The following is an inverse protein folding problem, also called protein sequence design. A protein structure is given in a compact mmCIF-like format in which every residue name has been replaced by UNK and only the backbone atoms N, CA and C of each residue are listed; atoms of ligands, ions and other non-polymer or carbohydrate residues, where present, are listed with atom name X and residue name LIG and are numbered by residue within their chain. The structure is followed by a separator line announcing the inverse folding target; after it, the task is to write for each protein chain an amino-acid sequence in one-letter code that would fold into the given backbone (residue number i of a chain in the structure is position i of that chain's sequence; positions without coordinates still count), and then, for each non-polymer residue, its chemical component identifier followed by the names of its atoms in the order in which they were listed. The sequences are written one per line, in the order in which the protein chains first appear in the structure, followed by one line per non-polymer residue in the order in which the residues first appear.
data_IF_921363156091
#
_entry.id   IF_921363156091
#
_cell.length_a   1.000
_cell.length_b   1.000
_cell.length_c   1.000
_cell.angle_alpha   90.00
_cell.angle_beta   90.00
_cell.angle_gamma   90.00
#
_symmetry.space_group_name_H-M   'P 1'
#
loop_
_entity.id
_entity.type
_entity.pdbx_description
1 polymer ?
#
# COMPACT_ATOMS: atom_id res chain seq x y z
N UNK A 1 -7.94 30.48 -61.69
CA UNK A 1 -8.47 30.54 -59.99
C UNK A 1 -9.70 29.75 -59.46
N UNK A 2 -9.34 28.97 -58.60
CA UNK A 2 -10.53 28.11 -57.30
C UNK A 2 -10.71 26.85 -57.85
N UNK A 3 -9.52 25.77 -56.86
CA UNK A 3 -9.88 25.07 -56.59
C UNK A 3 -10.57 24.49 -55.28
N UNK A 4 -11.68 23.62 -55.32
CA UNK A 4 -12.05 22.89 -54.23
C UNK A 4 -11.92 20.77 -53.90
N UNK A 5 -11.10 21.04 -53.05
CA UNK A 5 -10.46 19.66 -53.14
C UNK A 5 -11.93 19.46 -52.00
N UNK A 6 -12.00 17.64 -52.30
CA UNK A 6 -13.09 16.86 -51.52
C UNK A 6 -12.35 16.24 -51.01
N UNK A 7 -12.34 16.69 -49.31
CA UNK A 7 -11.96 15.71 -48.65
C UNK A 7 -12.30 14.49 -47.80
N UNK A 8 -12.47 13.35 -48.07
CA UNK A 8 -13.04 12.35 -47.28
C UNK A 8 -12.77 12.66 -45.51
N UNK A 9 -14.08 12.26 -44.76
CA UNK A 9 -14.12 12.20 -43.41
C UNK A 9 -13.11 11.44 -42.79
N UNK A 10 -12.24 11.61 -41.87
CA UNK A 10 -11.83 10.76 -40.95
C UNK A 10 -12.50 10.71 -39.75
N UNK A 11 -13.34 9.88 -39.64
CA UNK A 11 -13.81 9.57 -38.73
C UNK A 11 -13.10 9.11 -37.43
N UNK A 12 -12.54 9.90 -36.13
CA UNK A 12 -11.34 9.00 -35.43
C UNK A 12 -12.26 8.29 -34.41
N UNK A 13 -12.11 6.88 -34.21
CA UNK A 13 -13.06 6.05 -33.25
C UNK A 13 -12.03 6.26 -32.22
N UNK A 14 -12.35 7.23 -31.31
CA UNK A 14 -11.55 7.34 -29.76
C UNK A 14 -12.27 6.18 -29.43
N UNK A 15 -11.58 4.96 -29.06
CA UNK A 15 -11.69 4.33 -27.96
C UNK A 15 -11.42 4.54 -27.12
N UNK A 16 -12.93 5.23 -25.98
CA UNK A 16 -12.52 5.42 -24.38
C UNK A 16 -12.08 4.25 -23.84
N UNK A 17 -10.84 3.70 -23.66
CA UNK A 17 -9.76 3.29 -22.81
C UNK A 17 -10.87 3.59 -21.55
N UNK A 18 -11.68 2.91 -20.97
CA UNK A 18 -11.78 3.18 -19.36
C UNK A 18 -10.35 2.72 -19.30
N UNK A 19 -9.82 3.89 -18.91
CA UNK A 19 -8.79 3.50 -17.65
C UNK A 19 -9.80 3.28 -16.43
N UNK A 20 -9.75 1.98 -16.23
CA UNK A 20 -9.87 1.13 -14.73
C UNK A 20 -8.75 1.76 -13.62
N UNK A 21 -9.69 2.95 -12.95
CA UNK A 21 -9.19 3.51 -11.77
C UNK A 21 -8.37 2.06 -11.04
N UNK A 22 -7.23 2.26 -11.36
CA UNK A 22 -5.96 1.39 -10.49
C UNK A 22 -6.43 1.22 -9.50
N UNK A 23 -6.98 0.90 -8.28
CA UNK A 23 -7.20 1.03 -6.91
C UNK A 23 -5.71 0.93 -6.68
N UNK A 24 -5.32 2.36 -5.81
CA UNK A 24 -3.89 2.09 -5.47
C UNK A 24 -3.47 1.31 -4.69
N UNK A 25 -4.43 -0.04 -3.98
CA UNK A 25 -4.48 -1.05 -2.77
C UNK A 25 -4.24 -2.09 -3.89
N UNK A 26 -4.31 -2.24 -5.21
CA UNK A 26 -4.11 -3.51 -6.00
C UNK A 26 -2.74 -4.16 -6.15
N UNK A 27 -1.93 -3.12 -6.32
CA UNK A 27 -0.24 -3.74 -6.59
C UNK A 27 -0.32 -4.28 -5.25
N UNK A 28 -0.56 -3.89 -4.31
CA UNK A 28 0.13 -3.89 -2.89
C UNK A 28 -0.49 -5.17 -2.30
N UNK A 29 -1.94 -5.26 -2.84
CA UNK A 29 -2.47 -6.75 -2.05
C UNK A 29 -2.02 -7.66 -3.09
N UNK A 30 -1.70 -7.58 -4.75
CA UNK A 30 -1.22 -8.48 -5.12
C UNK A 30 0.14 -9.11 -4.66
N UNK A 31 1.00 -8.14 -4.03
CA UNK A 31 2.42 -8.46 -3.42
C UNK A 31 2.00 -9.18 -2.10
N UNK A 32 1.10 -8.56 -1.39
CA UNK A 32 0.56 -9.28 -0.11
C UNK A 32 0.51 -10.80 -0.09
N UNK A 33 -0.65 -10.58 -1.03
CA UNK A 33 -0.30 -12.20 -1.70
C UNK A 33 -0.18 -13.38 -2.09
N UNK A 34 0.86 -12.78 -2.27
CA UNK A 34 2.48 -13.82 -3.33
C UNK A 34 3.11 -13.80 -1.63
N UNK A 35 3.43 -13.21 -1.23
CA UNK A 35 4.17 -13.28 -0.03
C UNK A 35 3.54 -13.51 1.31
N UNK A 36 2.17 -13.48 1.58
CA UNK A 36 1.85 -14.19 2.97
C UNK A 36 0.34 -15.22 2.28
N UNK A 37 0.35 -16.29 1.11
CA UNK A 37 -0.87 -16.59 0.88
C UNK A 37 -2.02 -16.91 1.63
N UNK A 38 -1.48 -17.49 2.85
CA UNK A 38 -2.43 -17.78 4.01
C UNK A 38 -3.05 -16.75 4.90
N UNK A 39 -2.20 -15.52 5.30
CA UNK A 39 -2.89 -14.05 5.66
C UNK A 39 -4.05 -14.10 4.88
N UNK A 40 -5.25 -13.92 5.95
CA UNK A 40 -6.65 -13.82 4.95
C UNK A 40 -7.51 -12.63 5.86
N UNK A 41 -6.35 -11.71 7.48
CA UNK A 41 -6.98 -10.74 8.59
C UNK A 41 -6.74 -9.22 8.14
N UNK A 42 -6.87 -8.66 7.73
CA UNK A 42 -6.63 -7.72 7.78
C UNK A 42 -6.72 -6.70 8.65
N UNK A 43 -6.04 -5.90 9.13
CA UNK A 43 -6.41 -4.22 10.31
C UNK A 43 -6.15 -2.95 9.55
N UNK A 44 -7.19 -2.58 9.76
CA UNK A 44 -7.41 -0.84 9.65
C UNK A 44 -7.64 0.21 11.15
N UNK A 45 -6.88 1.23 11.22
CA UNK A 45 -7.25 1.41 11.60
C UNK A 45 -7.54 3.17 11.27
N UNK A 46 -8.77 3.65 11.33
CA UNK A 46 -9.05 5.10 10.36
C UNK A 46 -10.26 5.46 11.22
N UNK A 47 -10.26 6.92 10.61
CA UNK A 47 -11.61 7.34 10.89
C UNK A 47 -12.71 7.21 9.78
N UNK A 48 -13.56 6.29 9.72
CA UNK A 48 -14.36 5.16 9.04
C UNK A 48 -15.21 6.05 8.11
N UNK A 49 -15.59 7.26 9.14
CA UNK A 49 -16.77 7.90 7.88
C UNK A 49 -15.91 8.81 6.99
N UNK A 50 -14.90 9.02 7.26
CA UNK A 50 -13.91 10.05 6.60
C UNK A 50 -13.02 8.84 5.10
N UNK A 51 -12.79 8.17 5.32
CA UNK A 51 -12.14 6.88 4.71
C UNK A 51 -12.74 5.92 4.16
N UNK A 52 -14.07 5.66 4.07
CA UNK A 52 -14.65 5.34 4.02
C UNK A 52 -14.97 4.29 2.51
N UNK A 53 -14.38 5.79 1.52
CA UNK A 53 -14.06 4.68 0.30
C UNK A 53 -12.68 4.41 -0.08
N UNK A 54 -11.48 4.97 0.61
CA UNK A 54 -10.39 3.79 1.37
C UNK A 54 -10.69 2.45 1.30
N UNK A 55 -11.40 2.02 2.44
CA UNK A 55 -11.80 1.19 2.89
C UNK A 55 -12.83 0.24 1.87
N UNK A 56 -13.45 0.37 1.57
CA UNK A 56 -13.96 0.24 0.23
C UNK A 56 -13.39 -0.03 -1.43
N UNK A 57 -12.30 0.36 -1.62
CA UNK A 57 -10.94 0.36 -2.69
C UNK A 57 -10.10 -0.74 -2.03
N UNK A 58 -9.56 -1.03 -0.77
CA UNK A 58 -9.09 -1.81 0.09
C UNK A 58 -9.72 -2.87 -0.37
N UNK A 59 -10.85 -3.48 0.35
CA UNK A 59 -12.09 -4.33 0.32
C UNK A 59 -12.15 -4.96 -1.24
N UNK A 60 -12.37 -4.16 -2.41
CA UNK A 60 -12.06 -4.39 -3.56
C UNK A 60 -10.89 -4.85 -3.97
N UNK A 61 -9.93 -4.70 -3.49
CA UNK A 61 -8.51 -5.02 -3.94
C UNK A 61 -8.14 -6.25 -3.04
N UNK A 62 -8.57 -6.46 -1.72
CA UNK A 62 -8.11 -8.01 -1.19
C UNK A 62 -8.88 -9.00 -1.68
N UNK A 63 -10.03 -8.63 -2.34
CA UNK A 63 -11.04 -9.74 -2.48
C UNK A 63 -12.24 -10.45 -1.61
N UNK A 64 -12.90 -11.49 -2.03
CA UNK A 64 -13.49 -12.28 -1.02
C UNK A 64 -13.27 -12.96 0.10
N UNK A 65 -11.47 -13.70 -0.08
CA UNK A 65 -10.94 -14.64 0.38
C UNK A 65 -10.58 -13.48 1.84
N UNK A 66 -10.17 -12.26 2.32
CA UNK A 66 -9.95 -11.37 3.14
C UNK A 66 -10.97 -10.56 3.91
N UNK A 67 -10.93 -10.78 5.37
CA UNK A 67 -11.86 -10.34 6.31
C UNK A 67 -10.65 -8.57 6.52
N UNK A 68 -11.38 -8.08 6.43
CA UNK A 68 -10.90 -6.26 7.12
C UNK A 68 -11.91 -6.40 8.15
N UNK A 69 -11.02 -5.74 9.33
CA UNK A 69 -11.37 -5.35 10.64
C UNK A 69 -10.68 -3.76 11.09
N UNK A 70 -11.88 -2.91 10.68
CA UNK A 70 -11.32 -1.45 11.03
C UNK A 70 -12.12 -1.02 12.63
N UNK A 71 -10.61 -0.58 13.06
CA UNK A 71 -10.74 0.39 14.24
C UNK A 71 -11.56 1.78 14.30
N UNK A 72 -12.42 2.37 14.39
CA UNK A 72 -13.06 3.35 13.84
C UNK A 72 -12.24 4.24 14.79
N UNK A 73 -11.84 5.32 14.52
CA UNK A 73 -11.05 6.14 15.73
C UNK A 73 -11.56 7.90 15.08
N UNK A 74 -12.68 8.56 15.83
CA UNK A 74 -13.09 9.66 15.46
C UNK A 74 -12.36 10.99 16.04
N UNK A 75 -10.83 10.78 16.86
CA UNK A 75 -9.88 11.71 17.84
C UNK A 75 -8.76 11.17 17.54
N UNK A 76 -7.75 12.11 17.44
CA UNK A 76 -6.34 11.45 17.28
C UNK A 76 -6.25 10.58 19.06
N UNK A 77 -6.51 11.24 20.05
CA UNK A 77 -6.36 10.59 21.22
C UNK A 77 -6.82 9.47 21.37
N UNK A 78 -7.50 8.78 20.66
CA UNK A 78 -8.07 7.43 20.50
C UNK A 78 -7.27 6.35 19.67
N UNK A 79 -6.01 6.86 19.00
CA UNK A 79 -5.45 6.44 17.90
C UNK A 79 -4.20 5.24 19.15
N UNK A 80 -3.92 5.31 20.16
CA UNK A 80 -3.00 4.75 20.70
C UNK A 80 -3.87 3.17 21.31
N UNK A 81 -4.84 3.62 22.20
CA UNK A 81 -6.05 2.35 22.35
C UNK A 81 -6.17 1.87 21.47
N UNK A 82 -6.54 2.34 19.64
CA UNK A 82 -7.57 1.79 19.27
C UNK A 82 -5.66 0.74 18.39
N UNK A 83 -4.39 1.30 18.24
CA UNK A 83 -3.21 0.57 18.31
C UNK A 83 -3.19 -0.60 19.32
N UNK A 84 -3.23 -0.26 20.54
CA UNK A 84 -3.29 -1.47 20.98
C UNK A 84 -4.36 -2.44 21.28
N UNK A 85 -5.83 -2.19 20.97
CA UNK A 85 -6.31 -2.78 20.50
C UNK A 85 -6.12 -3.96 19.83
N UNK A 86 -5.75 -2.98 18.86
CA UNK A 86 -5.58 -4.11 17.31
C UNK A 86 -4.58 -4.99 17.53
N UNK A 87 -3.42 -4.39 18.21
CA UNK A 87 -2.12 -5.51 18.58
C UNK A 87 -2.52 -6.64 19.46
N UNK A 88 -2.95 -6.54 20.57
CA UNK A 88 -3.44 -7.14 22.03
C UNK A 88 -4.69 -8.06 21.23
N UNK A 89 -5.80 -7.73 21.10
CA UNK A 89 -7.02 -8.59 21.27
C UNK A 89 -7.44 -9.14 19.72
N UNK A 90 -7.39 -8.15 18.92
CA UNK A 90 -8.07 -8.07 17.58
C UNK A 90 -6.68 -9.43 16.51
N UNK A 91 -5.46 -8.79 17.32
CA UNK A 91 -4.49 -9.22 16.14
C UNK A 91 -4.09 -9.88 14.70
N UNK A 92 -4.55 -9.10 13.96
CA UNK A 92 -4.72 -8.98 12.30
C UNK A 92 -3.35 -9.82 11.99
N UNK A 93 -3.30 -10.55 10.67
CA UNK A 93 -2.42 -11.23 10.24
C UNK A 93 -1.34 -9.62 9.46
N UNK A 94 -1.86 -8.59 8.98
CA UNK A 94 -1.00 -7.38 9.11
C UNK A 94 -2.43 -6.55 8.82
N UNK A 95 -1.29 -5.51 9.10
CA UNK A 95 -2.15 -4.11 8.49
C UNK A 95 -2.15 -2.56 7.93
N UNK A 96 -2.62 -2.44 7.02
CA UNK A 96 -2.83 -1.71 6.22
C UNK A 96 -2.57 0.17 6.29
N UNK A 97 -2.01 0.73 6.07
CA UNK A 97 -1.92 2.39 6.31
C UNK A 97 -2.88 2.60 5.18
N UNK A 98 -3.95 3.67 5.62
CA UNK A 98 -4.62 4.18 4.39
C UNK A 98 -4.22 5.49 3.71
N UNK A 99 -3.22 5.87 2.94
CA UNK A 99 -2.74 7.20 2.42
C UNK A 99 -3.71 8.46 2.88
N UNK A 100 -4.70 8.30 2.62
CA UNK A 100 -5.57 9.43 2.85
C UNK A 100 -5.83 9.92 4.40
N UNK A 101 -6.08 8.93 5.53
CA UNK A 101 -6.87 8.72 6.40
C UNK A 101 -6.28 10.41 7.18
N UNK A 102 -7.10 10.78 7.80
CA UNK A 102 -6.73 12.28 8.50
C UNK A 102 -6.55 11.79 9.81
N UNK A 103 -6.65 10.67 10.64
CA UNK A 103 -5.69 10.20 12.17
C UNK A 103 -4.72 9.65 12.05
N UNK A 104 -4.19 8.08 10.90
CA UNK A 104 -2.93 7.66 10.79
C UNK A 104 -2.80 7.73 9.21
N UNK A 105 -2.78 8.93 8.25
CA UNK A 105 -2.13 8.46 7.37
C UNK A 105 -0.09 8.73 7.49
N UNK A 106 -0.18 7.90 6.17
CA UNK A 106 1.39 8.38 6.02
C UNK A 106 2.44 9.23 6.23
N UNK A 107 3.39 9.41 7.26
CA UNK A 107 3.92 10.25 7.79
C UNK A 107 3.40 11.00 8.78
N UNK A 108 2.11 11.00 9.32
CA UNK A 108 2.02 11.72 10.35
C UNK A 108 2.57 10.66 12.07
N UNK A 109 2.57 11.12 12.61
CA UNK A 109 3.29 10.89 14.01
C UNK A 109 2.08 9.79 14.60
N UNK A 110 1.07 9.41 14.47
CA UNK A 110 0.56 8.85 14.97
C UNK A 110 0.60 7.37 14.11
N UNK A 111 0.73 7.37 12.75
CA UNK A 111 1.40 6.16 11.69
C UNK A 111 2.44 5.72 13.02
N UNK A 112 3.52 6.53 13.05
CA UNK A 112 4.72 5.94 13.58
C UNK A 112 4.62 5.23 14.61
N UNK A 113 3.57 5.87 15.38
CA UNK A 113 3.40 5.15 16.79
C UNK A 113 2.76 3.91 16.88
N UNK A 114 1.66 3.64 15.72
CA UNK A 114 0.63 2.72 15.79
C UNK A 114 1.55 1.48 15.19
N UNK A 115 2.65 1.86 14.06
CA UNK A 115 3.37 0.71 13.42
C UNK A 115 4.44 0.06 14.23
N UNK A 116 5.06 1.41 15.13
CA UNK A 116 6.11 0.82 16.47
C UNK A 116 5.57 -0.61 17.12
N UNK A 117 3.81 -0.16 17.92
CA UNK A 117 3.08 -0.61 18.89
C UNK A 117 2.97 -2.36 17.81
N UNK A 118 2.49 -2.50 16.74
CA UNK A 118 1.60 -3.20 16.24
C UNK A 118 3.37 -4.10 15.96
N UNK A 119 4.20 -3.44 15.17
CA UNK A 119 5.25 -4.60 15.42
C UNK A 119 5.51 -5.10 16.53
N UNK A 120 6.19 -4.50 17.74
CA UNK A 120 6.32 -5.06 19.22
C UNK A 120 5.56 -6.48 19.24
N UNK A 121 4.19 -6.31 18.53
CA UNK A 121 3.19 -7.61 18.50
C UNK A 121 3.38 -8.89 17.84
N UNK A 122 4.55 -8.56 16.70
CA UNK A 122 4.97 -9.02 15.75
C UNK A 122 3.55 -9.06 14.13
N UNK A 123 2.78 -7.97 14.94
CA UNK A 123 1.82 -7.10 13.56
C UNK A 123 2.66 -6.98 12.41
N UNK A 124 2.55 -7.06 11.36
CA UNK A 124 3.15 -6.81 10.44
C UNK A 124 2.64 -4.87 9.63
N UNK A 125 3.29 -4.49 9.27
CA UNK A 125 2.75 -2.93 8.69
C UNK A 125 2.83 -2.75 7.55
N UNK A 126 1.76 -2.91 6.14
CA UNK A 126 2.65 -2.35 4.83
C UNK A 126 1.78 -0.98 4.33
N UNK A 127 2.22 -0.18 3.64
CA UNK A 127 1.17 0.85 3.29
C UNK A 127 1.59 1.24 1.41
N UNK A 128 1.12 2.46 1.02
CA UNK A 128 0.78 2.57 -0.20
C UNK A 128 2.20 3.58 -0.67
N UNK A 129 2.59 4.07 0.16
CA UNK A 129 3.85 5.29 -0.10
C UNK A 129 5.21 4.99 0.35
N UNK A 130 6.40 5.88 0.22
CA UNK A 130 7.46 5.64 0.13
C UNK A 130 7.66 6.06 2.09
N UNK A 131 6.83 7.15 2.51
CA UNK A 131 6.71 7.52 3.75
C UNK A 131 6.76 6.12 4.43
N UNK A 132 6.07 5.24 4.66
CA UNK A 132 5.48 3.90 5.55
C UNK A 132 6.51 3.62 5.95
N UNK A 133 7.45 3.02 5.03
CA UNK A 133 9.32 2.33 4.85
C UNK A 133 9.76 3.03 6.07
N UNK A 134 9.99 4.95 5.49
CA UNK A 134 10.42 5.56 6.51
C UNK A 134 9.89 5.47 8.24
N UNK A 135 8.75 4.63 8.27
CA UNK A 135 8.00 5.20 9.51
C UNK A 135 8.11 3.68 10.37
N UNK A 136 8.29 2.95 9.52
CA UNK A 136 8.85 0.98 9.61
C UNK A 136 7.83 0.05 9.43
N UNK A 137 7.28 0.16 8.51
CA UNK A 137 6.49 -0.71 7.74
C UNK A 137 7.27 -1.78 6.81
N UNK A 138 6.62 -2.96 6.42
CA UNK A 138 7.65 -4.07 5.83
C UNK A 138 7.75 -3.65 4.35
N UNK A 139 6.51 -3.17 3.71
CA UNK A 139 6.68 -3.22 2.71
C UNK A 139 5.92 -2.40 2.37
N UNK A 140 5.78 -0.91 0.78
CA UNK A 140 5.60 -0.18 0.55
C UNK A 140 4.87 -0.22 -0.96
N UNK A 141 3.82 -0.18 -1.66
CA UNK A 141 3.72 -0.01 -2.98
C UNK A 141 2.55 0.79 -3.17
N UNK A 142 2.61 1.00 -3.89
CA UNK A 142 1.05 2.35 -4.52
C UNK A 142 1.63 3.13 -5.65
N UNK A 143 0.79 4.24 -6.17
CA UNK A 143 0.85 5.03 -7.21
C UNK A 143 2.46 6.20 -6.98
N UNK A 144 2.39 6.66 -5.38
CA UNK A 144 3.64 7.40 -5.18
C UNK A 144 4.96 6.49 -4.98
N UNK A 145 4.77 5.44 -4.84
CA UNK A 145 5.75 4.30 -5.56
C UNK A 145 6.42 3.86 -6.62
N UNK A 146 5.82 4.21 -7.82
CA UNK A 146 5.64 4.46 -9.23
C UNK A 146 5.31 2.92 -8.81
N UNK A 147 4.07 2.68 -8.46
CA UNK A 147 3.97 1.08 -8.66
C UNK A 147 5.27 0.12 -7.98
N UNK A 148 6.25 0.61 -8.29
CA UNK A 148 7.56 -0.24 -7.62
C UNK A 148 7.12 -0.48 -6.23
N UNK A 149 7.64 -2.22 -5.36
CA UNK A 149 7.45 -2.94 -3.97
C UNK A 149 9.05 -2.14 -3.40
N UNK A 150 8.64 -1.04 -2.18
CA UNK A 150 9.78 -0.59 -0.97
C UNK A 150 9.95 -1.77 -0.34
N UNK A 151 10.83 -2.30 0.25
CA UNK A 151 11.02 -3.17 1.48
C UNK A 151 11.82 -2.86 2.27
N UNK A 152 11.65 -2.86 3.50
CA UNK A 152 12.43 -2.64 4.82
C UNK A 152 13.76 -3.24 4.94
N UNK A 153 15.10 -2.70 4.58
CA UNK A 153 16.25 -3.87 5.27
C UNK A 153 15.86 -4.27 6.67
N UNK A 154 16.18 -3.65 7.34
CA UNK A 154 15.81 -3.99 9.26
C UNK A 154 15.36 -5.66 8.93
N UNK A 155 13.79 -5.70 8.04
CA UNK A 155 12.93 -7.18 8.22
C UNK A 155 13.45 -8.22 7.27
N UNK A 156 14.92 -8.02 6.55
CA UNK A 156 15.47 -8.96 5.54
C UNK A 156 15.54 -10.13 6.39
N UNK A 157 15.17 -11.44 6.09
CA UNK A 157 14.67 -12.24 6.53
C UNK A 157 14.49 -12.63 8.36
N UNK A 158 13.62 -11.64 9.01
CA UNK A 158 12.89 -11.83 9.46
C UNK A 158 11.19 -11.86 8.64
N UNK A 159 10.77 -11.42 8.06
CA UNK A 159 9.44 -11.24 7.26
C UNK A 159 10.01 -11.63 6.08
N UNK A 160 9.92 -12.97 5.13
CA UNK A 160 10.43 -12.97 3.75
C UNK A 160 8.97 -12.68 3.13
N UNK A 161 9.39 -11.39 2.03
CA UNK A 161 8.57 -10.57 0.90
C UNK A 161 9.03 -11.08 -0.05
N UNK A 162 7.72 -11.89 -0.87
CA UNK A 162 7.92 -12.23 -2.19
C UNK A 162 6.82 -11.86 -3.10
N UNK A 163 7.85 -11.32 -4.52
CA UNK A 163 7.62 -10.39 -5.35
C UNK A 163 7.03 -10.93 -6.11
N UNK A 164 5.88 -10.36 -7.04
CA UNK A 164 5.39 -11.03 -8.10
C UNK A 164 5.82 -10.42 -9.58
N UNK A 165 5.88 -11.42 -10.08
CA UNK A 165 6.55 -11.58 -11.67
C UNK A 165 6.32 -10.06 -12.52
N UNK A 166 5.21 -9.93 -12.18
CA UNK A 166 4.52 -8.75 -13.63
C UNK A 166 4.97 -7.73 -12.69
N UNK A 167 5.79 -7.07 -11.63
CA UNK A 167 5.89 -5.63 -10.80
C UNK A 167 7.23 -5.18 -11.65
N UNK A 168 7.50 -3.71 -11.83
CA UNK A 168 8.40 -3.42 -11.93
C UNK A 168 9.39 -2.78 -10.49
N UNK A 169 10.45 -3.08 -10.42
CA UNK A 169 11.59 -2.61 -9.35
C UNK A 169 11.88 -1.07 -10.06
N UNK A 170 11.98 -0.08 -9.68
CA UNK A 170 12.81 0.85 -10.10
C UNK A 170 13.78 1.14 -8.85
N UNK A 171 15.19 0.92 -9.27
CA UNK A 171 16.43 1.36 -8.97
C UNK A 171 16.59 2.83 -9.20
N UNK A 172 16.43 3.81 -8.03
CA UNK A 172 17.28 4.67 -8.16
C UNK A 172 18.13 5.06 -7.28
N UNK A 173 19.29 5.07 -7.33
CA UNK A 173 20.14 5.25 -5.96
C UNK A 173 20.17 6.90 -6.25
N UNK A 174 19.38 6.72 -4.98
CA UNK A 174 19.58 8.55 -4.20
C UNK A 174 20.24 8.05 -2.87
N UNK A 175 21.76 8.70 -3.01
CA UNK A 175 22.51 9.10 -2.09
C UNK A 175 21.77 8.87 -0.08
N UNK A 176 21.72 7.86 0.12
CA UNK A 176 21.10 7.54 1.37
C UNK A 176 22.16 7.72 2.21
N UNK A 177 22.24 9.03 3.36
CA UNK A 177 22.86 9.36 4.41
C UNK A 177 23.47 7.61 4.90
N UNK A 178 25.20 8.08 5.47
CA UNK A 178 25.87 6.55 6.12
C UNK A 178 25.01 5.69 6.60
N UNK A 179 25.03 4.33 6.40
CA UNK A 179 24.69 3.54 7.10
C UNK A 179 23.06 2.51 6.44
N UNK A 180 23.09 2.35 5.01
CA UNK A 180 22.14 1.43 4.50
C UNK A 180 22.56 1.19 3.45
N UNK A 181 22.61 -0.44 3.46
CA UNK A 181 23.30 -1.05 2.33
C UNK A 181 21.98 -2.26 1.39
N UNK A 182 21.55 -1.27 0.28
CA UNK A 182 20.66 -2.49 -0.18
C UNK A 182 21.60 -3.17 -1.28
N UNK A 183 21.01 -4.91 -1.01
CA UNK A 183 21.23 -6.05 -1.84
C UNK A 183 20.22 -6.11 -2.81
N UNK A 184 21.04 -6.32 -3.49
CA UNK A 184 19.78 -6.64 -5.04
C UNK A 184 19.56 -8.20 -5.04
N UNK A 185 18.36 -8.64 -5.22
CA UNK A 185 18.55 -10.14 -6.09
C UNK A 185 17.82 -10.09 -7.74
N UNK A 186 18.54 -10.36 -8.31
CA UNK A 186 18.49 -10.82 -9.78
C UNK A 186 17.44 -12.22 -9.73
N UNK A 187 16.46 -12.02 -10.18
CA UNK A 187 15.53 -12.99 -10.41
C UNK A 187 16.22 -13.62 -12.07
N UNK A 188 16.51 -14.78 -12.49
CA UNK A 188 17.20 -15.25 -13.70
C UNK A 188 16.12 -15.82 -14.53
N UNK A 189 16.19 -15.38 -15.63
CA UNK A 189 15.40 -16.04 -16.51
C UNK A 189 13.71 -16.19 -17.36
#
# INVERSE_FOLDING_TARGET
MNTLVTTAGFMILALAGSAAQASDFKPMMDVAETTWPEKTHIGVIADYRQSREDILDLARSAGSRCRITVLDVKQPSGVPVAGNQMACAIKPDFLVLLPRDPRVWEGSPNATRAIRQLAFHGVPVIGTTPMAIRQGAVFACGPETRLEVLVTERMIGTVEVILPRNLRTAGTAASAPLGMAAISVVGAF
#
